data_IF_329698813420
#
_entry.id   IF_329698813420
#
_cell.length_a   1.000
_cell.length_b   1.000
_cell.length_c   1.000
_cell.angle_alpha   90.00
_cell.angle_beta   90.00
_cell.angle_gamma   90.00
#
_symmetry.space_group_name_H-M   'P 1'
#
loop_
_entity.id
_entity.type
_entity.pdbx_description
1 polymer ?
#
# COMPACT_ATOMS: atom_id res chain seq x y z
N UNK A 1 -11.82 -7.28 8.49
CA UNK A 1 -12.31 -8.63 7.98
C UNK A 1 -11.78 -9.10 6.81
N UNK A 2 -11.81 -8.49 5.68
CA UNK A 2 -10.99 -9.27 4.38
C UNK A 2 -9.77 -9.80 4.19
N UNK A 3 -8.99 -9.16 4.97
CA UNK A 3 -7.33 -9.46 5.15
C UNK A 3 -7.36 -10.95 5.44
N UNK A 4 -8.20 -11.09 6.85
CA UNK A 4 -8.25 -12.30 7.63
C UNK A 4 -8.79 -13.79 7.06
N UNK A 5 -9.86 -13.62 6.18
CA UNK A 5 -10.34 -14.57 5.45
C UNK A 5 -9.19 -14.84 4.27
N UNK A 6 -8.29 -14.32 3.60
CA UNK A 6 -7.18 -14.76 2.76
C UNK A 6 -5.97 -15.21 3.78
N UNK A 7 -5.74 -14.97 5.10
CA UNK A 7 -4.52 -16.07 5.31
C UNK A 7 -4.40 -17.32 5.74
N UNK A 8 -5.52 -17.99 5.17
CA UNK A 8 -5.79 -19.42 5.54
C UNK A 8 -5.41 -20.38 4.04
N UNK A 9 -6.07 -18.81 2.89
CA UNK A 9 -5.64 -19.58 1.65
C UNK A 9 -4.05 -19.08 1.56
N UNK A 10 -3.50 -18.11 1.86
CA UNK A 10 -1.93 -18.08 1.65
C UNK A 10 -1.18 -18.97 2.58
N UNK A 11 -1.54 -19.29 3.29
CA UNK A 11 -0.99 -20.33 4.22
C UNK A 11 -1.32 -22.13 3.16
N UNK A 12 -2.18 -22.34 3.08
CA UNK A 12 -2.73 -23.55 2.35
C UNK A 12 -1.88 -23.59 0.98
N UNK A 13 -1.89 -22.10 0.13
CA UNK A 13 -1.16 -22.26 -1.14
C UNK A 13 0.30 -21.89 -0.85
N UNK A 14 1.06 -22.01 0.24
CA UNK A 14 2.61 -21.57 0.45
C UNK A 14 2.91 -20.59 -0.41
N UNK A 15 2.00 -19.24 -0.19
CA UNK A 15 1.93 -17.91 -0.39
C UNK A 15 2.41 -17.42 0.74
N UNK A 16 3.21 -16.27 0.69
CA UNK A 16 3.28 -14.73 1.54
C UNK A 16 2.35 -13.70 0.83
N UNK A 17 0.95 -13.97 2.06
CA UNK A 17 0.53 -12.39 1.36
C UNK A 17 1.29 -10.76 1.93
N UNK A 18 1.39 -9.95 0.85
CA UNK A 18 2.17 -8.92 1.14
C UNK A 18 0.55 -7.70 1.02
N UNK A 19 0.76 -6.55 2.04
CA UNK A 19 0.24 -5.88 1.50
C UNK A 19 0.39 -4.40 0.97
N UNK A 20 0.13 -3.81 -0.15
CA UNK A 20 0.89 -2.53 -0.66
C UNK A 20 0.43 -1.46 -0.20
N UNK A 21 1.94 -0.53 0.12
CA UNK A 21 1.78 0.74 0.33
C UNK A 21 1.35 1.38 -0.49
N UNK A 22 -0.07 1.52 -0.87
CA UNK A 22 -0.46 2.38 -2.80
C UNK A 22 -0.40 3.74 -1.99
N UNK A 23 -0.53 4.50 -3.29
CA UNK A 23 -0.51 6.14 -3.52
C UNK A 23 -1.34 6.80 -3.15
N UNK A 24 -1.48 7.85 -3.09
CA UNK A 24 -2.48 9.20 -3.17
C UNK A 24 -3.79 8.51 -1.95
N UNK A 25 -4.79 8.21 -2.30
CA UNK A 25 -6.04 7.96 -1.67
C UNK A 25 -6.49 6.88 -1.40
N UNK A 26 -5.47 5.60 -2.05
CA UNK A 26 -6.25 4.80 -1.68
C UNK A 26 -5.69 4.22 -0.20
N UNK A 27 -6.76 2.91 -0.13
CA UNK A 27 -6.79 2.45 1.28
C UNK A 27 -5.40 2.19 1.78
N UNK A 28 -4.63 2.21 2.56
CA UNK A 28 -3.53 1.56 2.94
C UNK A 28 -2.19 2.81 2.04
N UNK A 29 -2.26 3.82 1.87
CA UNK A 29 -1.11 5.38 1.41
C UNK A 29 -0.58 5.11 2.56
N UNK A 30 -0.27 5.20 3.27
CA UNK A 30 0.64 5.27 4.75
C UNK A 30 1.12 4.74 5.49
N UNK A 31 2.17 4.59 6.13
CA UNK A 31 2.68 3.63 7.10
C UNK A 31 1.66 3.31 8.14
N UNK A 32 1.42 4.65 8.70
CA UNK A 32 0.35 4.43 9.85
C UNK A 32 -0.92 3.93 9.54
N UNK A 33 -1.48 4.23 8.77
CA UNK A 33 -2.58 3.39 7.95
C UNK A 33 -2.52 1.76 7.86
N UNK A 34 -1.31 0.79 7.16
CA UNK A 34 -1.33 -0.23 6.97
C UNK A 34 -0.83 -0.43 8.36
N UNK A 35 -0.24 0.00 9.22
CA UNK A 35 -0.37 -0.68 10.69
C UNK A 35 -1.57 -0.74 11.62
N UNK A 36 -2.41 0.14 11.14
CA UNK A 36 -3.88 -0.32 11.67
C UNK A 36 -4.98 -1.24 11.40
N UNK A 37 -4.30 -1.25 9.49
CA UNK A 37 -4.56 -2.49 8.96
C UNK A 37 -4.56 -3.54 9.17
N UNK A 38 -3.09 -4.02 9.89
CA UNK A 38 -2.21 -4.72 10.11
C UNK A 38 -2.78 -5.18 11.97
N UNK A 39 -3.36 -4.66 12.76
CA UNK A 39 -3.97 -3.96 13.81
C UNK A 39 -3.83 -5.64 14.04
N UNK A 40 -3.35 -6.24 15.42
CA UNK A 40 -3.84 -7.62 15.96
C UNK A 40 -3.23 -9.07 14.76
N UNK A 41 -2.50 -8.76 13.56
CA UNK A 41 -2.38 -9.63 12.37
C UNK A 41 -0.80 -9.97 12.75
N UNK A 42 -0.39 -11.04 12.85
CA UNK A 42 0.82 -11.46 13.15
C UNK A 42 1.82 -11.53 11.94
N UNK A 43 3.39 -10.65 12.05
CA UNK A 43 3.56 -10.85 10.66
C UNK A 43 4.24 -11.47 9.86
N UNK A 44 4.14 -12.83 10.53
CA UNK A 44 4.50 -14.36 9.96
C UNK A 44 3.29 -14.47 9.02
N UNK A 45 2.13 -14.21 9.10
CA UNK A 45 0.82 -13.82 7.97
C UNK A 45 0.50 -12.96 7.30
N UNK A 46 0.75 -11.92 7.13
CA UNK A 46 0.78 -10.64 6.38
C UNK A 46 2.28 -9.61 6.54
N UNK A 47 2.80 -9.23 5.22
CA UNK A 47 3.70 -8.21 5.54
C UNK A 47 3.29 -7.11 4.45
N UNK A 48 4.16 -6.52 4.05
CA UNK A 48 3.58 -5.25 3.21
C UNK A 48 4.96 -5.05 1.95
N UNK A 49 4.42 -4.52 0.84
CA UNK A 49 5.03 -4.22 -0.26
C UNK A 49 5.46 -3.22 0.07
N UNK A 50 6.99 -2.14 -0.74
CA UNK A 50 6.69 -1.16 -0.68
C UNK A 50 7.05 -0.97 -2.24
N UNK A 51 6.86 -0.06 -3.00
CA UNK A 51 6.93 0.49 -4.22
C UNK A 51 7.27 1.77 -3.78
N UNK A 52 8.69 1.92 -4.22
CA UNK A 52 9.38 3.16 -4.38
C UNK A 52 8.73 4.07 -5.07
N UNK A 53 7.91 3.88 -6.53
CA UNK A 53 7.52 4.82 -6.95
C UNK A 53 6.28 5.70 -6.34
N UNK A 54 5.87 4.66 -5.09
CA UNK A 54 4.38 5.67 -4.38
C UNK A 54 4.90 6.40 -3.60
N UNK A 55 6.38 6.80 -3.16
CA UNK A 55 6.72 7.53 -2.29
C UNK A 55 7.06 8.59 -2.79
N UNK A 56 6.34 9.74 -2.56
CA UNK A 56 6.45 10.92 -3.85
C UNK A 56 7.98 11.96 -3.22
N UNK A 57 8.09 11.83 -1.77
CA UNK A 57 9.15 12.40 -1.37
C UNK A 57 10.36 11.06 -1.33
N UNK A 58 11.60 11.22 -2.40
CA UNK A 58 12.17 10.08 -2.42
C UNK A 58 12.97 10.40 -1.06
N UNK A 59 13.15 11.47 -0.75
CA UNK A 59 14.26 11.39 0.41
C UNK A 59 14.03 10.80 1.91
N UNK A 60 12.27 10.79 1.72
CA UNK A 60 11.95 9.84 2.97
C UNK A 60 12.01 7.98 2.71
N UNK A 61 12.32 7.83 1.76
CA UNK A 61 12.14 6.67 1.43
C UNK A 61 12.75 5.73 2.47
N UNK A 62 14.13 6.08 2.80
CA UNK A 62 14.84 5.73 4.23
C UNK A 62 13.78 5.44 5.42
N UNK A 63 13.39 6.46 6.06
CA UNK A 63 12.38 6.66 6.87
C UNK A 63 11.28 5.84 6.45
N UNK A 64 10.72 5.67 5.78
CA UNK A 64 9.51 4.44 5.37
C UNK A 64 10.15 3.48 5.45
N UNK A 65 10.89 3.16 5.22
CA UNK A 65 12.09 1.61 5.16
C UNK A 65 11.82 1.22 6.76
N UNK A 66 12.39 2.11 7.85
CA UNK A 66 12.79 2.10 8.82
C UNK A 66 11.35 1.42 9.84
N UNK A 67 10.39 2.57 8.87
CA UNK A 67 8.92 2.14 9.78
C UNK A 67 8.56 1.03 9.85
N UNK A 68 8.49 0.32 8.38
CA UNK A 68 7.70 -0.67 8.04
C UNK A 68 9.33 -1.67 8.38
N UNK A 69 10.25 -1.75 8.61
CA UNK A 69 11.11 -2.93 9.98
C UNK A 69 10.91 -4.25 8.77
N UNK A 70 11.15 -5.18 10.08
CA UNK A 70 10.56 -6.43 9.45
C UNK A 70 9.05 -6.76 9.13
N UNK A 71 8.32 -6.47 8.68
CA UNK A 71 7.15 -6.32 8.25
C UNK A 71 7.15 -6.04 6.23
N UNK A 72 8.41 -5.32 6.22
CA UNK A 72 9.04 -5.07 4.44
C UNK A 72 9.18 -6.63 4.18
N UNK A 73 8.43 -7.32 3.27
CA UNK A 73 8.51 -8.64 2.35
C UNK A 73 8.68 -8.81 1.18
N UNK A 74 8.72 -7.38 0.96
CA UNK A 74 8.78 -7.74 -0.63
C UNK A 74 9.13 -5.94 -1.44
N UNK A 75 9.43 -5.73 -2.43
CA UNK A 75 9.63 -4.55 -3.38
C UNK A 75 9.81 -4.05 -4.76
N UNK A 76 8.85 -3.11 -4.79
CA UNK A 76 8.87 -3.19 -6.39
C UNK A 76 8.95 -1.30 -6.42
N UNK A 77 10.96 -2.24 -7.34
CA UNK A 77 11.65 -0.89 -7.17
C UNK A 77 12.07 -0.34 -8.64
N UNK A 78 11.58 0.99 -8.57
CA UNK A 78 12.11 1.72 -9.86
C UNK A 78 11.87 3.26 -9.91
N UNK A 79 12.77 3.71 -10.48
CA UNK A 79 12.86 5.22 -10.12
C UNK A 79 12.14 6.06 -10.87
N UNK A 80 12.01 7.49 -10.49
CA UNK A 80 11.14 8.59 -11.24
C UNK A 80 11.67 9.88 -11.44
N UNK A 81 11.07 10.90 -11.98
CA UNK A 81 11.97 12.05 -11.74
C UNK A 81 11.37 13.17 -10.69
N UNK A 82 11.27 12.99 -9.84
CA UNK A 82 10.51 13.76 -8.46
C UNK A 82 9.53 14.64 -8.35
N UNK A 83 8.35 14.25 -9.76
CA UNK A 83 7.15 14.49 -10.03
C UNK A 83 6.36 13.69 -10.21
N UNK A 84 6.47 12.94 -11.17
CA UNK A 84 5.45 11.66 -11.36
C UNK A 84 6.08 10.04 -11.81
N UNK A 85 5.31 9.14 -11.45
CA UNK A 85 5.76 7.67 -11.13
C UNK A 85 6.37 7.41 -12.75
N UNK A 86 7.63 6.90 -13.32
CA UNK A 86 8.20 7.19 -14.09
C UNK A 86 8.72 5.43 -14.73
N UNK A 87 8.64 4.68 -13.54
CA UNK A 87 8.93 3.07 -13.95
C UNK A 87 10.48 3.60 -14.36
N UNK A 88 11.32 4.35 -14.34
CA UNK A 88 12.63 3.74 -14.91
C UNK A 88 13.40 3.09 -14.06
N UNK A 89 14.73 2.36 -14.33
CA UNK A 89 15.73 1.87 -13.70
C UNK A 89 16.35 2.68 -12.84
N UNK A 90 16.32 1.90 -11.40
CA UNK A 90 17.29 2.38 -10.66
C UNK A 90 18.28 3.44 -10.77
N UNK A 91 18.70 4.35 -10.67
CA UNK A 91 19.89 5.57 -11.13
C UNK A 91 19.67 6.36 -11.83
N UNK A 92 18.56 6.14 -12.49
CA UNK A 92 17.89 7.17 -13.61
C UNK A 92 16.85 8.08 -12.78
N UNK A 93 16.06 8.35 -11.95
CA UNK A 93 15.79 9.06 -11.40
C UNK A 93 16.54 10.15 -10.40
N UNK A 94 15.61 10.70 -9.33
CA UNK A 94 16.18 11.09 -8.23
C UNK A 94 16.14 10.66 -6.40
N UNK A 95 15.76 9.05 -6.73
CA UNK A 95 16.11 8.44 -5.77
C UNK A 95 17.32 8.19 -5.49
N UNK A 96 18.11 8.47 -3.98
CA UNK A 96 19.31 8.37 -3.64
C UNK A 96 19.13 6.52 -3.06
N UNK A 97 19.70 5.29 -4.47
CA UNK A 97 20.01 4.22 -4.06
C UNK A 97 20.87 3.37 -3.33
N UNK A 98 21.36 4.31 -3.16
CA UNK A 98 22.82 4.17 -1.62
C UNK A 98 22.16 4.27 -0.39
N UNK A 99 21.83 4.86 -0.33
CA UNK A 99 20.63 5.18 1.03
C UNK A 99 19.67 4.21 1.19
N UNK A 100 19.10 4.14 0.36
CA UNK A 100 17.80 2.93 0.45
C UNK A 100 18.38 1.36 0.42
N UNK A 101 19.20 0.80 0.27
CA UNK A 101 19.82 -0.15 0.31
C UNK A 101 20.62 0.01 1.76
N UNK A 102 21.05 1.08 2.37
CA UNK A 102 21.75 0.82 3.64
C UNK A 102 20.39 1.10 4.56
N UNK A 103 19.22 1.20 4.59
CA UNK A 103 18.15 1.64 5.28
C UNK A 103 17.66 -0.20 5.23
N UNK A 104 17.47 -1.15 4.16
CA UNK A 104 17.12 -2.24 3.68
C UNK A 104 17.96 -2.93 4.21
N UNK A 105 19.35 -3.10 4.32
CA UNK A 105 19.99 -3.73 4.90
C UNK A 105 20.26 -3.75 7.13
N UNK A 106 19.73 -2.42 7.09
CA UNK A 106 19.89 -1.90 8.37
C UNK A 106 18.66 -2.57 9.47
N UNK A 107 17.42 -3.05 8.34
CA UNK A 107 15.69 -3.57 9.23
C UNK A 107 16.19 -5.22 8.58
N UNK A 108 17.27 -5.27 7.87
CA UNK A 108 17.48 -6.88 8.42
C UNK A 108 16.89 -7.56 6.80
N UNK A 109 16.45 -6.52 5.90
CA UNK A 109 15.89 -7.05 4.46
C UNK A 109 16.91 -7.93 3.45
N UNK A 110 16.57 -9.19 4.22
CA UNK A 110 17.76 -9.63 3.12
C UNK A 110 17.69 -10.20 1.88
N UNK A 111 18.00 -9.51 0.98
CA UNK A 111 17.59 -9.11 -0.55
C UNK A 111 18.19 -11.05 -1.15
N UNK A 112 18.27 -12.17 -0.12
CA UNK A 112 18.02 -13.22 -0.81
C UNK A 112 16.86 -13.96 -1.07
N UNK A 113 16.22 -13.40 -0.56
CA UNK A 113 14.68 -13.74 -0.30
C UNK A 113 14.24 -13.14 -1.49
N UNK A 114 14.76 -12.12 -1.74
CA UNK A 114 13.83 -11.65 -3.42
C UNK A 114 14.14 -12.56 -4.48
N UNK A 115 15.43 -13.55 -4.57
CA UNK A 115 15.45 -14.53 -5.68
C UNK A 115 14.93 -15.83 -5.02
N UNK A 116 14.36 -16.25 -3.91
CA UNK A 116 14.01 -17.44 -3.23
C UNK A 116 12.77 -16.57 -2.76
N UNK A 117 11.69 -15.94 -3.09
CA UNK A 117 10.64 -15.76 -2.55
C UNK A 117 10.05 -17.03 -2.42
N UNK A 118 9.10 -17.60 -1.69
CA UNK A 118 7.68 -18.40 -1.98
C UNK A 118 6.75 -16.98 -2.78
N UNK A 119 6.16 -17.54 -4.02
CA UNK A 119 5.38 -16.32 -4.44
C UNK A 119 4.31 -15.14 -3.67
N UNK A 120 4.42 -14.02 -4.20
CA UNK A 120 4.16 -13.45 -2.58
C UNK A 120 3.04 -12.69 -3.85
N UNK A 121 1.80 -12.87 -3.34
CA UNK A 121 0.50 -12.44 -3.39
C UNK A 121 0.35 -11.00 -3.20
N UNK A 122 0.21 -9.99 -3.40
CA UNK A 122 -0.03 -8.74 -3.15
C UNK A 122 -1.34 -8.13 -3.46
N UNK A 123 -2.26 -8.31 -2.28
CA UNK A 123 -3.41 -7.82 -2.11
C UNK A 123 -3.55 -6.22 -2.03
N UNK A 124 -4.05 -5.76 -3.26
CA UNK A 124 -4.70 -4.53 -3.48
C UNK A 124 -6.32 -4.32 -3.20
N UNK A 125 -6.77 -3.68 -2.17
CA UNK A 125 -7.73 -3.55 -1.06
C UNK A 125 -8.51 -2.55 -2.22
N UNK A 126 -9.46 -3.02 -2.83
CA UNK A 126 -10.10 -1.85 -3.49
C UNK A 126 -10.96 -0.75 -2.72
N UNK A 127 -10.75 -0.16 -3.45
CA UNK A 127 -11.28 1.81 -2.72
C UNK A 127 -12.83 1.40 -2.74
N UNK A 128 -12.96 1.08 -1.27
CA UNK A 128 -15.01 1.43 -1.27
C UNK A 128 -15.04 2.52 -1.34
N UNK A 129 -16.16 2.90 -2.64
CA UNK A 129 -16.47 4.46 -2.70
C UNK A 129 -17.09 4.91 -1.29
N UNK A 130 -16.88 6.12 -0.63
CA UNK A 130 -17.24 6.88 0.59
C UNK A 130 -18.78 6.31 0.26
N UNK A 131 -19.30 6.46 1.64
CA UNK A 131 -20.83 6.19 1.59
C UNK A 131 -21.50 7.05 0.88
N UNK A 132 -22.27 7.14 -0.58
CA UNK A 132 -23.48 7.71 -0.81
C UNK A 132 -23.97 8.59 0.01
N UNK A 133 -23.94 10.13 0.06
CA UNK A 133 -24.61 10.84 0.75
C UNK A 133 -25.83 11.01 0.16
N UNK A 134 -26.93 10.42 1.59
CA UNK A 134 -28.03 10.69 1.19
C UNK A 134 -28.86 11.97 0.32
N UNK A 135 -29.40 12.07 -0.34
CA UNK A 135 -29.83 12.99 -1.32
C UNK A 135 -30.70 14.03 0.39
N UNK A 136 -29.86 15.07 -0.09
CA UNK A 136 -29.93 16.30 0.74
C UNK A 136 -32.08 16.54 0.22
N UNK A 137 -32.89 16.35 1.01
CA UNK A 137 -34.04 16.32 0.74
C UNK A 137 -34.03 17.94 0.55
N UNK A 138 -34.47 18.03 -1.05
CA UNK A 138 -34.77 19.30 -1.48
C UNK A 138 -36.33 20.07 -1.21
N UNK A 139 -36.20 21.35 -1.07
CA UNK A 139 -37.54 21.95 -0.14
C UNK A 139 -38.83 21.15 -1.19
N UNK A 140 -39.91 20.88 -0.27
CA UNK A 140 -41.42 20.43 -1.24
C UNK A 140 -41.79 21.62 -1.88
N UNK A 141 -41.76 21.01 -2.92
CA UNK A 141 -42.29 22.21 -4.04
C UNK A 141 -44.08 22.51 -3.82
N UNK A 142 -44.67 23.52 -3.99
CA UNK A 142 -45.82 24.16 -3.65
C UNK A 142 -46.53 22.92 -3.96
N UNK A 143 -48.19 22.03 -3.59
CA UNK A 143 -48.59 21.73 -4.66
C UNK A 143 -49.73 23.25 -5.47
N UNK A 144 -49.92 23.03 -6.47
CA UNK A 144 -51.03 23.58 -7.32
C UNK A 144 -52.07 23.19 -7.62
N UNK A 145 -53.38 23.44 -7.20
CA UNK A 145 -54.75 22.94 -7.19
C UNK A 145 -55.21 22.58 -8.68
N UNK A 146 -55.74 21.58 -8.82
CA UNK A 146 -56.26 21.20 -10.02
C UNK A 146 -57.82 21.94 -10.23
N UNK A 147 -58.22 22.79 -10.42
CA UNK A 147 -59.64 23.17 -10.99
C UNK A 147 -59.53 22.67 -12.85
N UNK A 148 -60.84 22.31 -13.22
CA UNK A 148 -62.24 22.26 -12.82
C UNK A 148 -62.86 22.07 -14.02
#
# INVERSE_FOLDING_TARGET
EGLRELIPVARRSNVTLALELLPRTCLGNSVSELEALLEGIPQEHIGVCLDTNHVKDASSLPEVIHALGRRLVTLHISDFDGSDERHWLPGRGVIDWPAVWHALEEVGYDSRHSFYCPPVVIAIMPISPPPSRPPSAGPEAPAYPLGG
#
